data_IF_374311035215
#
_entry.id   IF_374311035215
#
_cell.length_a   1.000
_cell.length_b   1.000
_cell.length_c   1.000
_cell.angle_alpha   90.00
_cell.angle_beta   90.00
_cell.angle_gamma   90.00
#
_symmetry.space_group_name_H-M   'P 1'
#
loop_
_entity.id
_entity.type
_entity.pdbx_description
1 polymer ?
#
# COMPACT_ATOMS: atom_id res chain seq x y z
N UNK A 1 6.57 -4.67 16.13
CA UNK A 1 7.56 -3.88 14.73
C UNK A 1 8.70 -5.45 15.30
N UNK A 2 9.51 -5.16 13.82
CA UNK A 2 10.30 -6.67 13.84
C UNK A 2 11.87 -5.52 14.04
N UNK A 3 12.26 -6.35 14.85
CA UNK A 3 13.62 -6.02 15.98
C UNK A 3 15.10 -5.83 14.85
N UNK A 4 16.07 -5.29 15.07
CA UNK A 4 17.13 -5.49 14.54
C UNK A 4 17.60 -6.71 14.04
N UNK A 5 18.10 -7.05 12.85
CA UNK A 5 18.33 -7.87 12.02
C UNK A 5 17.21 -8.98 11.79
N UNK A 6 16.00 -8.55 11.79
CA UNK A 6 15.27 -9.41 11.22
C UNK A 6 14.28 -8.44 10.51
N UNK A 7 13.89 -9.84 9.80
CA UNK A 7 12.87 -8.84 8.85
C UNK A 7 11.12 -10.01 8.67
N UNK A 8 10.09 -9.56 8.05
CA UNK A 8 8.71 -10.35 8.14
C UNK A 8 8.23 -9.88 6.58
N UNK A 9 7.69 -10.53 6.41
CA UNK A 9 7.20 -10.50 4.98
C UNK A 9 5.69 -10.83 5.47
N UNK A 10 4.52 -9.97 5.10
CA UNK A 10 3.34 -10.11 4.90
C UNK A 10 2.35 -10.65 4.24
N UNK A 11 1.33 -10.99 3.81
CA UNK A 11 -0.05 -10.73 2.96
C UNK A 11 -0.29 -9.69 3.57
N UNK A 12 -0.79 -8.60 3.21
CA UNK A 12 -1.87 -7.36 3.71
C UNK A 12 -3.17 -6.80 2.36
N UNK A 13 -4.04 -7.42 3.52
CA UNK A 13 -5.61 -6.35 2.15
C UNK A 13 -5.65 -4.72 2.57
N UNK A 14 -5.06 -4.80 3.66
CA UNK A 14 -5.50 -3.18 4.25
C UNK A 14 -4.62 -2.17 3.70
N UNK A 15 -4.94 -1.56 2.45
CA UNK A 15 -3.42 -0.80 2.51
C UNK A 15 -2.93 0.88 3.26
N UNK A 16 -4.27 0.84 4.18
CA UNK A 16 -3.41 2.00 5.40
C UNK A 16 -3.08 1.26 6.70
N UNK A 17 -3.18 0.17 6.71
CA UNK A 17 -2.44 -0.81 7.32
C UNK A 17 -1.54 -0.81 6.71
N UNK A 18 -0.96 -1.18 5.56
CA UNK A 18 0.24 -1.29 5.09
C UNK A 18 1.07 0.08 5.13
N UNK A 19 1.00 0.91 4.67
CA UNK A 19 0.91 2.41 4.91
C UNK A 19 1.44 2.65 6.41
N UNK A 20 1.01 2.37 7.56
CA UNK A 20 1.73 2.72 8.59
C UNK A 20 2.37 1.90 9.31
N UNK A 21 3.02 0.49 8.71
CA UNK A 21 3.42 -0.57 9.76
C UNK A 21 4.63 -1.59 8.47
N UNK A 22 4.62 -1.25 7.59
CA UNK A 22 5.64 -1.93 6.15
C UNK A 22 6.41 -0.71 5.97
N UNK A 23 7.39 -0.86 5.92
CA UNK A 23 8.96 -0.07 4.96
C UNK A 23 8.59 -0.21 3.90
N UNK A 24 8.15 -1.54 3.29
CA UNK A 24 8.59 -1.61 1.62
C UNK A 24 7.06 -2.87 1.26
N UNK A 25 6.71 -2.37 -0.01
CA UNK A 25 5.87 -3.24 -0.53
C UNK A 25 5.81 -3.89 -1.84
N UNK A 26 5.39 -5.27 -2.00
CA UNK A 26 4.71 -5.68 -2.83
C UNK A 26 3.72 -5.96 -3.71
N UNK A 27 3.88 -4.98 -4.59
CA UNK A 27 2.25 -4.66 -4.72
C UNK A 27 2.18 -6.14 -6.33
N UNK A 28 0.83 -7.11 -5.77
CA UNK A 28 1.14 -7.71 -7.48
C UNK A 28 -0.42 -7.35 -8.16
N UNK A 29 -0.66 -7.26 -9.62
CA UNK A 29 -1.48 -7.26 -10.06
C UNK A 29 -2.63 -8.12 -10.98
N UNK A 30 -3.33 -8.25 -11.05
CA UNK A 30 -4.07 -8.99 -11.65
C UNK A 30 -3.70 -9.48 -12.73
N UNK A 31 -3.38 -9.09 -13.86
CA UNK A 31 -2.59 -8.84 -14.90
C UNK A 31 -0.93 -10.12 -14.96
N UNK A 32 -0.63 -10.23 -13.47
CA UNK A 32 0.56 -11.28 -13.22
C UNK A 32 1.61 -10.34 -13.51
N UNK A 33 1.87 -9.04 -13.56
CA UNK A 33 2.43 -7.82 -13.22
C UNK A 33 3.17 -7.72 -11.71
N UNK A 34 4.17 -6.95 -11.56
CA UNK A 34 4.18 -6.81 -10.05
C UNK A 34 5.37 -5.42 -10.19
N UNK A 35 5.16 -4.72 -8.92
CA UNK A 35 6.25 -3.81 -8.73
C UNK A 35 6.52 -3.56 -7.30
N UNK A 36 7.79 -3.57 -6.89
CA UNK A 36 7.91 -3.54 -5.13
C UNK A 36 9.04 -2.15 -5.49
N UNK A 37 9.29 -2.02 -4.10
CA UNK A 37 9.71 -0.84 -3.68
C UNK A 37 9.43 -0.07 -2.49
N UNK A 38 9.68 0.27 -1.37
CA UNK A 38 9.88 1.07 -0.38
C UNK A 38 7.87 2.12 -0.48
N UNK A 39 7.87 2.23 0.88
CA UNK A 39 5.80 2.05 1.38
C UNK A 39 5.61 4.05 0.48
N UNK A 40 6.66 4.55 1.00
CA UNK A 40 6.51 6.06 0.13
C UNK A 40 6.67 5.88 -1.29
N UNK A 41 7.12 5.42 -1.78
CA UNK A 41 7.25 5.09 -3.70
C UNK A 41 6.32 4.67 -4.21
N UNK A 42 5.27 3.77 -3.76
CA UNK A 42 4.82 2.36 -3.81
C UNK A 42 3.16 2.88 -3.64
N UNK A 43 2.68 3.39 -2.68
CA UNK A 43 1.27 4.02 -2.04
C UNK A 43 1.64 5.22 -3.27
N UNK A 44 1.17 5.02 -4.32
CA UNK A 44 0.64 6.25 -5.15
C UNK A 44 -0.87 5.58 -5.82
N UNK A 45 -1.89 6.73 -5.45
CA UNK A 45 -3.17 6.31 -6.54
C UNK A 45 -3.29 5.80 -7.48
N UNK A 46 -2.28 5.91 -8.46
CA UNK A 46 -2.66 5.21 -9.71
C UNK A 46 -2.44 3.95 -9.57
N UNK A 47 -1.01 3.78 -8.76
CA UNK A 47 -0.99 2.08 -8.93
C UNK A 47 -1.64 1.38 -8.04
N UNK A 48 -3.01 1.89 -6.92
CA UNK A 48 -3.22 1.34 -6.16
C UNK A 48 -4.92 1.18 -6.70
N UNK A 49 -4.95 2.39 -7.54
CA UNK A 49 -6.49 2.05 -8.01
C UNK A 49 -6.12 1.22 -9.18
N UNK A 50 -5.34 0.70 -9.87
CA UNK A 50 -4.98 -0.12 -10.87
C UNK A 50 -4.94 -1.75 -10.19
N UNK A 51 -4.47 -1.89 -9.25
CA UNK A 51 -4.05 -2.90 -7.77
C UNK A 51 -5.48 -3.08 -7.99
N UNK A 52 -6.27 -2.37 -7.09
CA UNK A 52 -7.80 -2.49 -6.61
C UNK A 52 -8.87 -2.73 -7.46
N UNK A 53 -8.45 -1.86 -9.19
CA UNK A 53 -9.71 -1.61 -10.20
C UNK A 53 -10.40 -0.93 -9.45
N UNK A 54 -10.23 0.06 -8.29
CA UNK A 54 -11.37 0.69 -7.70
C UNK A 54 -10.82 2.33 -7.31
N UNK A 55 -11.52 3.62 -7.65
CA UNK A 55 -11.16 5.18 -7.25
C UNK A 55 -10.86 5.09 -6.37
N UNK A 56 -10.10 5.99 -5.96
CA UNK A 56 -9.47 6.27 -4.82
C UNK A 56 -9.38 7.50 -4.56
N UNK A 57 -10.25 7.63 -2.98
CA UNK A 57 -9.50 9.53 -2.02
C UNK A 57 -8.20 9.11 -1.66
N UNK A 58 -7.45 10.32 -1.59
CA UNK A 58 -6.01 10.39 -0.92
C UNK A 58 -6.85 11.47 0.15
N UNK A 59 -6.33 11.09 1.57
CA UNK A 59 -6.31 12.10 2.61
C UNK A 59 -4.86 11.84 3.72
N UNK A 60 -5.23 13.13 4.28
CA UNK A 60 -3.66 12.28 5.68
C UNK A 60 -4.66 12.24 6.99
N UNK A 61 -4.16 11.42 8.25
CA UNK A 61 -4.24 11.40 8.94
C UNK A 61 -3.01 11.53 10.04
N UNK A 62 -2.89 12.45 10.92
CA UNK A 62 -1.08 12.23 11.50
C UNK A 62 -0.36 12.48 11.28
N UNK A 63 -0.37 12.47 10.14
CA UNK A 63 0.89 12.86 8.62
C UNK A 63 1.06 11.59 7.95
N UNK A 64 0.15 10.95 8.16
CA UNK A 64 0.05 9.39 7.02
C UNK A 64 -1.35 9.54 6.24
N UNK A 65 -0.61 9.24 5.12
CA UNK A 65 -1.48 8.91 3.87
C UNK A 65 -2.61 7.94 4.04
N UNK A 66 -4.19 8.09 3.84
CA UNK A 66 -4.94 7.20 4.25
C UNK A 66 -5.34 7.18 2.61
N UNK A 67 -5.87 5.83 2.25
CA UNK A 67 -6.85 5.72 1.10
C UNK A 67 -7.86 5.18 1.32
N UNK A 68 -8.89 5.83 0.94
CA UNK A 68 -10.52 5.49 0.98
C UNK A 68 -11.00 5.40 -0.13
N UNK A 69 -11.96 4.21 -0.67
CA UNK A 69 -12.93 3.81 -2.30
C UNK A 69 -13.67 4.92 -1.83
N UNK A 70 -13.11 5.90 -3.19
CA UNK A 70 -14.78 6.73 -3.61
C UNK A 70 -16.04 5.89 -3.82
N UNK A 71 -16.80 5.40 -3.17
CA UNK A 71 -18.11 5.07 -3.24
C UNK A 71 -18.85 4.99 -4.68
N UNK A 72 -19.07 3.67 -4.94
CA UNK A 72 -20.14 3.52 -6.27
C UNK A 72 -21.20 4.41 -6.39
#
# INVERSE_FOLDING_TARGET
MVTQGRGAILTMHDVNLAARYCDHLLLMYPTGEACWGTTRDMLVPKALEKLYSQPLAVGEVDGMPVFLPLGR
#
